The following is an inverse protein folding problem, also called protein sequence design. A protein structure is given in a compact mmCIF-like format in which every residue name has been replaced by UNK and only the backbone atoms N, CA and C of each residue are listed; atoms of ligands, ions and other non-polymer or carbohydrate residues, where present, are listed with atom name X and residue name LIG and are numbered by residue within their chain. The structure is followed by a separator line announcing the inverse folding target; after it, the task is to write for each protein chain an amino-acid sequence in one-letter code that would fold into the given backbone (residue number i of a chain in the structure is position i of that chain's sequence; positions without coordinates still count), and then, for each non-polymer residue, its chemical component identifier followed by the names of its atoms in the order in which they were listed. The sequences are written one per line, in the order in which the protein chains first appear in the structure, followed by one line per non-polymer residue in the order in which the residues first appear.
data_IF_784740558275
#
_entry.id   IF_784740558275
#
_cell.length_a   1.000
_cell.length_b   1.000
_cell.length_c   1.000
_cell.angle_alpha   90.00
_cell.angle_beta   90.00
_cell.angle_gamma   90.00
#
_symmetry.space_group_name_H-M   'P 1'
#
loop_
_entity.id
_entity.type
_entity.pdbx_description
1 polymer ?
#
# COMPACT_ATOMS: atom_id res chain seq x y z
N UNK A 1 7.69 -25.17 -22.46
CA UNK A 1 6.51 -24.55 -22.20
C UNK A 1 5.17 -25.26 -22.63
N UNK A 2 4.27 -25.39 -21.41
CA UNK A 2 2.77 -25.81 -22.36
C UNK A 2 2.50 -24.88 -23.24
N UNK A 3 1.66 -25.21 -24.60
CA UNK A 3 1.18 -24.86 -24.72
C UNK A 3 -0.24 -23.72 -24.23
N UNK A 4 -0.26 -22.39 -24.29
CA UNK A 4 -1.54 -22.07 -24.08
C UNK A 4 -2.85 -22.37 -24.23
N UNK A 5 -3.20 -22.82 -25.35
CA UNK A 5 -4.60 -23.78 -25.33
C UNK A 5 -4.53 -24.83 -24.51
N UNK A 6 -3.54 -25.83 -24.14
CA UNK A 6 -3.44 -26.57 -23.31
C UNK A 6 -3.40 -26.59 -22.13
N UNK A 7 -2.48 -25.67 -21.65
CA UNK A 7 -2.61 -24.80 -20.20
C UNK A 7 -3.96 -24.47 -20.04
N UNK A 8 -5.42 -23.70 -20.93
CA UNK A 8 -6.73 -23.64 -20.35
C UNK A 8 -6.95 -24.43 -20.38
N UNK A 9 -7.48 -25.51 -21.29
CA UNK A 9 -8.16 -27.05 -21.40
C UNK A 9 -7.95 -27.77 -19.79
N UNK A 10 -6.25 -27.70 -19.38
CA UNK A 10 -5.93 -28.06 -18.51
C UNK A 10 -7.06 -27.39 -16.82
N UNK A 11 -6.86 -26.44 -16.61
CA UNK A 11 -7.60 -25.15 -16.14
C UNK A 11 -8.91 -25.53 -15.86
N UNK A 12 -9.76 -25.66 -16.88
CA UNK A 12 -10.84 -25.80 -17.37
C UNK A 12 -11.36 -27.09 -16.62
N UNK A 13 -10.70 -27.93 -16.43
CA UNK A 13 -10.92 -29.54 -15.96
C UNK A 13 -10.80 -29.08 -14.39
N UNK A 14 -10.02 -28.22 -14.27
CA UNK A 14 -9.51 -28.37 -12.79
C UNK A 14 -10.81 -27.22 -11.87
N UNK A 15 -11.13 -26.51 -12.39
CA UNK A 15 -12.19 -25.28 -12.00
C UNK A 15 -13.49 -24.91 -12.33
N UNK A 16 -13.68 -25.43 -13.77
CA UNK A 16 -14.42 -25.78 -14.92
C UNK A 16 -14.76 -24.27 -16.01
N UNK A 17 -14.74 -24.49 -17.35
CA UNK A 17 -14.35 -23.69 -18.74
C UNK A 17 -15.01 -22.17 -18.06
N UNK A 18 -16.09 -22.07 -16.94
CA UNK A 18 -16.53 -20.28 -16.94
C UNK A 18 -15.99 -19.60 -16.30
N UNK A 19 -14.39 -20.21 -15.88
CA UNK A 19 -13.49 -19.89 -15.03
C UNK A 19 -12.36 -19.45 -15.62
N UNK A 20 -11.95 -20.00 -16.79
CA UNK A 20 -11.04 -20.03 -17.17
C UNK A 20 -11.15 -18.84 -18.76
N UNK A 21 -10.39 -18.31 -18.86
CA UNK A 21 -9.93 -16.68 -19.56
C UNK A 21 -8.55 -17.08 -20.78
N UNK A 22 -8.77 -17.82 -22.10
CA UNK A 22 -7.44 -17.90 -22.44
C UNK A 22 -7.28 -17.06 -24.02
N UNK A 23 -8.24 -15.70 -24.13
CA UNK A 23 -8.09 -14.84 -25.12
C UNK A 23 -8.85 -13.80 -24.48
N UNK A 24 -8.70 -12.88 -25.77
CA UNK A 24 -9.45 -11.42 -25.10
C UNK A 24 -9.41 -10.20 -24.33
N UNK A 25 -10.26 -9.59 -24.01
CA UNK A 25 -10.20 -8.87 -22.95
C UNK A 25 -9.56 -9.33 -21.74
N UNK A 26 -9.90 -9.92 -21.13
CA UNK A 26 -9.12 -10.68 -19.77
C UNK A 26 -7.89 -10.96 -19.76
N UNK A 27 -7.16 -11.07 -20.90
CA UNK A 27 -5.96 -11.23 -21.03
C UNK A 27 -5.08 -9.86 -20.71
N UNK A 28 -5.52 -8.87 -21.58
CA UNK A 28 -5.30 -7.60 -21.35
C UNK A 28 -5.10 -6.96 -20.13
N UNK A 29 -6.49 -7.19 -19.55
CA UNK A 29 -6.76 -6.57 -18.01
C UNK A 29 -6.14 -6.90 -17.18
N UNK A 30 -4.80 -8.39 -17.68
CA UNK A 30 -4.09 -8.51 -16.79
C UNK A 30 -2.84 -8.34 -17.33
N UNK A 31 -2.73 -7.40 -17.82
CA UNK A 31 -1.09 -7.13 -18.08
C UNK A 31 -0.12 -6.32 -17.00
N UNK A 32 0.81 -6.68 -17.22
CA UNK A 32 1.72 -5.90 -16.26
C UNK A 32 2.78 -5.56 -17.38
N UNK A 33 2.70 -4.32 -17.51
CA UNK A 33 4.07 -3.54 -17.91
C UNK A 33 4.35 -4.08 -19.41
N UNK A 34 3.15 -4.45 -20.05
CA UNK A 34 2.51 -4.88 -21.61
C UNK A 34 2.76 -6.11 -21.74
N UNK A 35 3.24 -6.83 -20.27
CA UNK A 35 3.14 -8.46 -20.69
C UNK A 35 1.79 -9.04 -19.92
N UNK A 36 1.37 -9.70 -21.17
CA UNK A 36 0.32 -10.46 -20.94
C UNK A 36 0.69 -12.14 -19.79
N UNK A 37 -0.37 -12.28 -19.48
CA UNK A 37 -0.64 -13.80 -19.02
C UNK A 37 -0.70 -14.65 -20.22
N UNK A 38 -0.36 -15.97 -20.17
CA UNK A 38 -1.29 -17.42 -21.15
C UNK A 38 -2.52 -17.38 -20.61
N UNK A 39 -3.08 -17.63 -19.56
CA UNK A 39 -4.29 -17.63 -19.17
C UNK A 39 -4.45 -16.70 -17.83
N UNK A 40 -5.80 -16.79 -17.72
CA UNK A 40 -6.53 -15.21 -16.40
C UNK A 40 -7.71 -17.09 -15.56
N UNK A 41 -7.06 -17.97 -14.55
CA UNK A 41 -8.04 -18.52 -13.93
C UNK A 41 -8.76 -17.78 -12.93
N UNK A 42 -9.67 -17.69 -12.86
CA UNK A 42 -11.02 -16.96 -11.86
C UNK A 42 -11.91 -18.27 -10.76
N UNK A 43 -11.12 -18.75 -9.96
CA UNK A 43 -11.59 -19.63 -9.05
C UNK A 43 -12.92 -19.20 -7.98
N UNK A 44 -13.50 -19.97 -8.36
CA UNK A 44 -14.73 -19.76 -7.14
C UNK A 44 -14.95 -20.01 -5.74
N UNK A 45 -13.82 -21.18 -5.39
CA UNK A 45 -13.95 -21.27 -4.52
C UNK A 45 -12.18 -21.30 -3.60
N UNK A 46 -12.23 -21.55 -2.23
CA UNK A 46 -10.82 -21.27 -1.82
C UNK A 46 -9.92 -22.42 -2.28
N UNK A 47 -10.53 -23.47 -2.19
CA UNK A 47 -10.19 -25.10 -2.64
C UNK A 47 -10.10 -25.17 -4.12
N UNK A 48 -10.74 -24.88 -5.01
CA UNK A 48 -10.41 -24.42 -6.37
C UNK A 48 -8.91 -23.49 -6.56
N UNK A 49 -8.87 -22.41 -5.62
CA UNK A 49 -7.94 -21.35 -6.01
C UNK A 49 -6.77 -22.44 -5.65
N UNK A 50 -6.57 -23.36 -4.66
CA UNK A 50 -5.53 -23.79 -3.48
C UNK A 50 -5.27 -24.93 -5.00
N UNK A 51 -6.16 -25.82 -5.05
CA UNK A 51 -6.10 -27.03 -6.61
C UNK A 51 -5.06 -26.20 -7.85
N UNK A 52 -5.55 -25.04 -8.55
CA UNK A 52 -4.93 -24.03 -9.42
C UNK A 52 -3.38 -23.98 -8.70
N UNK A 53 -2.81 -23.56 -8.07
CA UNK A 53 -1.54 -23.02 -7.40
C UNK A 53 -0.50 -24.74 -6.98
N UNK A 54 -1.50 -26.16 -6.84
CA UNK A 54 -0.69 -26.92 -6.04
C UNK A 54 -0.29 -27.66 -7.68
N UNK A 55 -1.70 -27.53 -8.81
CA UNK A 55 -1.31 -27.82 -10.44
C UNK A 55 0.22 -27.15 -10.97
N UNK A 56 -0.16 -25.48 -10.57
CA UNK A 56 1.10 -24.40 -11.43
C UNK A 56 2.36 -25.12 -10.76
N UNK A 57 2.40 -25.65 -9.24
CA UNK A 57 3.62 -26.03 -8.86
C UNK A 57 4.04 -27.46 -9.55
N UNK A 58 3.30 -27.96 -9.27
CA UNK A 58 3.84 -29.42 -9.93
C UNK A 58 4.13 -29.39 -11.05
N UNK A 59 3.71 -28.50 -12.51
CA UNK A 59 4.32 -27.91 -13.70
C UNK A 59 4.99 -27.44 -13.94
N UNK A 60 5.63 -26.52 -12.56
CA UNK A 60 6.56 -25.05 -12.62
C UNK A 60 5.96 -24.15 -13.06
N UNK A 61 4.79 -23.45 -12.99
CA UNK A 61 3.72 -22.34 -13.90
C UNK A 61 4.32 -21.34 -13.40
N UNK A 62 4.56 -20.31 -13.56
CA UNK A 62 4.13 -18.72 -13.10
C UNK A 62 3.30 -18.86 -12.81
N UNK A 63 2.42 -18.10 -11.41
CA UNK A 63 1.11 -17.70 -10.93
C UNK A 63 1.31 -16.42 -10.59
N UNK A 64 0.84 -15.37 -10.75
CA UNK A 64 0.65 -14.26 -10.73
C UNK A 64 -1.02 -13.85 -9.68
N UNK A 65 -0.78 -13.62 -8.51
CA UNK A 65 -1.99 -13.76 -7.75
C UNK A 65 -2.87 -12.21 -8.26
N UNK A 66 -4.13 -12.02 -8.64
CA UNK A 66 -4.58 -10.72 -8.76
C UNK A 66 -5.85 -10.65 -7.82
N UNK A 67 -6.25 -9.67 -6.92
CA UNK A 67 -6.97 -9.27 -6.63
C UNK A 67 -8.15 -7.64 -6.68
N UNK A 68 -8.21 -6.81 -6.88
CA UNK A 68 -8.82 -5.74 -7.44
C UNK A 68 -7.60 -4.99 -8.66
N UNK A 69 -6.66 -5.49 -8.61
CA UNK A 69 -5.41 -5.09 -9.43
C UNK A 69 -5.23 -3.45 -9.05
N UNK A 70 -5.26 -2.83 -8.41
CA UNK A 70 -5.26 -1.61 -7.71
C UNK A 70 -3.31 -1.25 -7.51
N UNK A 71 -2.71 -2.46 -7.22
CA UNK A 71 -1.46 -1.93 -7.17
C UNK A 71 -0.53 -3.13 -7.89
N UNK A 72 -1.13 -3.35 -8.89
CA UNK A 72 -0.12 -4.33 -9.78
C UNK A 72 0.98 -3.49 -10.68
N UNK A 73 0.99 -1.71 -10.36
CA UNK A 73 1.92 -1.48 -11.14
C UNK A 73 3.13 -1.38 -10.13
N UNK A 74 2.98 -2.11 -8.63
CA UNK A 74 4.32 -2.04 -7.82
C UNK A 74 5.48 -3.01 -8.02
N UNK A 75 6.45 -2.96 -7.88
CA UNK A 75 7.24 -4.30 -7.89
C UNK A 75 7.31 -4.23 -9.43
N UNK A 76 8.75 -4.98 -9.50
CA UNK A 76 9.03 -5.75 -11.28
C UNK A 76 8.66 -6.54 -11.79
N UNK A 77 8.26 -5.85 -13.13
CA UNK A 77 7.72 -6.67 -14.63
C UNK A 77 7.87 -8.08 -13.98
N UNK A 78 6.99 -8.93 -14.32
CA UNK A 78 7.16 -10.63 -13.73
C UNK A 78 8.54 -11.21 -14.70
N UNK A 79 8.65 -11.71 -14.28
CA UNK A 79 9.95 -12.66 -15.36
C UNK A 79 9.24 -14.15 -16.34
N UNK A 80 8.56 -14.60 -15.63
CA UNK A 80 7.61 -15.42 -16.16
C UNK A 80 6.18 -14.98 -15.86
N UNK A 81 4.99 -15.84 -16.30
CA UNK A 81 3.88 -14.78 -16.85
C UNK A 81 2.79 -16.10 -17.07
N UNK A 82 2.64 -17.04 -16.68
CA UNK A 82 1.73 -18.51 -17.35
C UNK A 82 0.28 -18.37 -16.54
N UNK A 83 -0.25 -18.03 -15.75
CA UNK A 83 -1.47 -17.85 -15.11
C UNK A 83 -1.53 -16.47 -14.43
N UNK A 84 -2.81 -15.83 -14.62
CA UNK A 84 -3.07 -14.90 -13.65
C UNK A 84 -3.80 -15.45 -12.88
N UNK A 85 -4.28 -15.49 -11.43
CA UNK A 85 -4.63 -15.82 -10.61
C UNK A 85 -6.13 -14.87 -9.98
N UNK A 86 -6.75 -14.94 -10.92
CA UNK A 86 -7.72 -14.02 -10.25
C UNK A 86 -8.41 -14.16 -9.33
N UNK A 87 -8.68 -13.29 -7.99
CA UNK A 87 -9.04 -13.99 -6.86
C UNK A 87 -10.20 -13.16 -6.49
N UNK A 88 -10.45 -11.98 -7.48
CA UNK A 88 -11.72 -11.40 -7.24
C UNK A 88 -13.37 -11.92 -6.90
N UNK A 89 -13.33 -13.22 -7.22
CA UNK A 89 -14.13 -14.01 -7.76
C UNK A 89 -14.63 -14.71 -5.87
N UNK A 90 -12.98 -14.40 -5.01
CA UNK A 90 -13.19 -14.88 -4.10
C UNK A 90 -13.62 -13.38 -2.78
N UNK A 91 -14.82 -13.17 -2.75
CA UNK A 91 -15.20 -11.96 -2.23
C UNK A 91 -16.18 -11.91 -0.88
N UNK A 92 -16.39 -12.88 -0.53
CA UNK A 92 -17.43 -13.34 0.34
C UNK A 92 -16.83 -13.19 1.88
N UNK A 93 -17.75 -12.53 2.58
CA UNK A 93 -17.43 -12.06 3.95
C UNK A 93 -18.11 -13.42 4.97
N UNK A 94 -16.75 -14.21 5.19
CA UNK A 94 -17.51 -15.21 5.99
C UNK A 94 -17.70 -15.66 7.49
N UNK A 95 -17.16 -14.47 7.88
CA UNK A 95 -17.68 -13.85 9.75
C UNK A 95 -17.75 -12.84 10.14
N UNK A 96 -18.61 -11.94 10.55
CA UNK A 96 -18.79 -10.75 11.06
C UNK A 96 -19.18 -11.00 12.46
N UNK A 97 -18.14 -10.52 13.33
CA UNK A 97 -19.04 -10.43 14.87
C UNK A 97 -18.21 -9.41 14.96
N UNK A 98 -19.64 -8.48 15.48
CA UNK A 98 -19.89 -7.14 16.14
C UNK A 98 -19.55 -6.86 17.39
N UNK A 99 -20.02 -7.75 18.17
CA UNK A 99 -19.70 -8.08 19.33
C UNK A 99 -18.16 -8.09 19.89
N UNK A 100 -17.10 -8.23 19.27
CA UNK A 100 -15.99 -8.72 19.32
C UNK A 100 -14.83 -7.74 18.07
N UNK A 101 -15.52 -7.19 17.23
CA UNK A 101 -14.87 -6.10 16.73
C UNK A 101 -14.30 -6.83 15.63
N UNK A 102 -14.68 -8.26 14.91
CA UNK A 102 -13.67 -8.65 13.95
C UNK A 102 -14.22 -9.02 12.89
N UNK A 103 -13.76 -9.42 12.03
CA UNK A 103 -14.54 -9.83 10.25
C UNK A 103 -13.33 -11.05 9.75
N UNK A 104 -13.65 -11.64 9.01
CA UNK A 104 -13.18 -12.99 8.42
C UNK A 104 -13.90 -12.86 7.14
N UNK A 105 -12.86 -12.67 5.69
CA UNK A 105 -13.18 -12.38 4.63
C UNK A 105 -12.23 -13.23 3.76
N UNK A 106 -12.98 -13.40 2.67
CA UNK A 106 -12.18 -13.81 1.20
C UNK A 106 -11.29 -13.04 1.09
N UNK A 107 -10.21 -13.03 0.44
CA UNK A 107 -9.37 -12.00 0.07
C UNK A 107 -9.39 -11.19 -1.22
N UNK A 108 -10.32 -11.70 -2.29
CA UNK A 108 -10.50 -10.78 -2.96
C UNK A 108 -12.04 -9.83 -3.08
N UNK A 109 -12.62 -9.94 -1.34
CA UNK A 109 -13.20 -9.04 -1.33
C UNK A 109 -12.89 -7.15 -1.17
N UNK A 110 -13.55 -6.20 -1.80
CA UNK A 110 -13.29 -5.16 -1.40
C UNK A 110 -13.46 -4.41 -0.23
N UNK A 111 -12.54 -3.78 0.27
CA UNK A 111 -13.07 -2.76 1.38
C UNK A 111 -14.18 -1.96 1.50
N UNK A 112 -14.46 -1.37 0.00
CA UNK A 112 -16.17 -1.09 0.44
C UNK A 112 -17.11 -1.78 0.46
N UNK A 113 -17.18 -2.81 0.38
CA UNK A 113 -17.92 -3.87 1.20
C UNK A 113 -17.93 -4.35 2.35
N UNK A 114 -17.05 -4.45 3.03
CA UNK A 114 -16.47 -4.08 4.39
C UNK A 114 -17.11 -3.19 5.29
N UNK A 115 -17.07 -1.83 4.68
CA UNK A 115 -17.72 -0.84 5.14
C UNK A 115 -19.13 -0.67 5.27
N UNK A 116 -19.34 -1.45 3.72
CA UNK A 116 -21.00 -1.44 3.43
C UNK A 116 -21.97 -2.45 4.68
N UNK A 117 -20.97 -3.24 5.43
CA UNK A 117 -21.46 -3.87 6.36
C UNK A 117 -21.26 -3.44 7.70
N UNK A 118 -20.03 -3.07 7.70
CA UNK A 118 -19.93 -2.44 9.18
C UNK A 118 -20.15 -1.26 9.59
N UNK A 119 -20.59 -0.36 8.84
CA UNK A 119 -21.14 0.96 8.84
C UNK A 119 -22.00 1.21 9.64
N UNK A 120 -23.17 0.64 9.29
CA UNK A 120 -24.47 0.46 10.09
C UNK A 120 -24.07 -0.51 11.38
N UNK A 121 -23.47 -0.58 11.83
CA UNK A 121 -23.02 -1.47 13.48
C UNK A 121 -22.36 -0.06 13.70
N UNK A 122 -21.97 0.96 13.34
CA UNK A 122 -21.27 1.77 13.95
C UNK A 122 -19.61 1.34 14.46
N UNK A 123 -19.42 0.80 12.93
CA UNK A 123 -17.43 -0.18 13.27
C UNK A 123 -17.10 -0.05 12.19
N UNK A 124 -15.58 0.14 11.32
CA UNK A 124 -15.53 0.36 10.15
C UNK A 124 -13.69 -0.32 10.23
N UNK A 125 -13.17 -0.73 9.74
CA UNK A 125 -12.24 -1.60 9.19
C UNK A 125 -11.12 -0.21 8.89
N UNK A 126 -10.37 0.33 9.87
CA UNK A 126 -9.07 1.32 9.61
C UNK A 126 -8.01 1.18 8.57
N UNK A 127 -7.94 0.82 7.07
CA UNK A 127 -7.15 0.80 6.14
C UNK A 127 -7.18 1.73 5.09
N UNK A 128 -8.33 2.27 5.04
CA UNK A 128 -8.50 3.48 4.01
C UNK A 128 -9.32 4.10 3.88
N UNK A 129 -9.81 4.44 2.74
CA UNK A 129 -11.03 5.66 2.56
C UNK A 129 -12.19 4.45 2.32
N UNK A 130 -13.26 5.15 2.59
CA UNK A 130 -14.61 4.24 2.33
C UNK A 130 -15.04 3.73 0.92
N UNK A 131 -14.48 4.63 0.01
CA UNK A 131 -14.30 4.69 -1.40
C UNK A 131 -13.63 3.63 -2.24
N UNK A 132 -12.49 2.91 -1.42
CA UNK A 132 -11.80 1.92 -1.68
C UNK A 132 -12.01 0.78 -2.34
N UNK A 133 -11.43 0.99 -4.31
CA UNK A 133 -11.54 -0.30 -4.25
C UNK A 133 -10.69 -1.69 -3.74
N UNK A 134 -9.20 -1.35 -3.63
CA UNK A 134 -8.80 -2.07 -2.53
C UNK A 134 -9.08 -3.75 -2.36
N UNK A 135 -8.92 -5.12 -2.65
CA UNK A 135 -9.12 -5.80 -1.68
C UNK A 135 -8.36 -6.23 -0.69
N UNK A 136 -8.78 -6.82 -0.28
CA UNK A 136 -8.31 -7.26 1.46
C UNK A 136 -7.12 -7.80 1.59
N UNK A 137 -7.16 -9.03 0.95
CA UNK A 137 -5.57 -9.91 0.55
C UNK A 137 -4.92 -8.65 -0.09
N UNK A 138 -4.77 -7.77 -1.31
CA UNK A 138 -4.41 -6.94 -1.91
C UNK A 138 -3.41 -6.01 -0.34
N UNK A 139 -4.52 -5.49 -0.05
CA UNK A 139 -4.24 -4.71 0.72
C UNK A 139 -3.47 -5.15 2.15
N UNK A 140 -3.55 -6.43 2.49
CA UNK A 140 -2.48 -6.99 3.40
C UNK A 140 -1.08 -7.64 2.79
N UNK A 141 -1.20 -8.49 1.46
CA UNK A 141 0.34 -8.29 0.59
C UNK A 141 0.96 -7.60 0.27
N UNK A 142 0.23 -6.00 0.32
CA UNK A 142 1.18 -4.82 -0.25
C UNK A 142 1.43 -3.51 0.90
N UNK A 143 1.01 -4.43 2.28
CA UNK A 143 1.22 -3.55 3.41
C UNK A 143 0.24 -2.27 3.23
N UNK A 144 -0.73 -2.03 2.85
CA UNK A 144 -1.04 -0.74 2.80
C UNK A 144 -1.96 -0.53 3.87
N UNK A 145 -1.78 0.36 4.73
CA UNK A 145 -2.37 0.68 6.28
C UNK A 145 -3.22 1.58 5.94
N UNK A 146 -3.51 2.68 5.07
CA UNK A 146 -4.12 3.76 4.75
C UNK A 146 -3.36 4.92 6.25
N UNK A 147 -3.44 5.80 6.17
CA UNK A 147 -3.06 7.14 6.67
C UNK A 147 -3.55 7.48 8.36
N UNK A 148 -4.22 6.79 8.67
CA UNK A 148 -4.95 6.62 9.74
C UNK A 148 -4.18 5.30 10.97
N UNK A 149 -2.68 5.46 10.66
CA UNK A 149 -2.26 4.27 11.30
C UNK A 149 -1.77 4.88 12.48
N UNK A 150 -1.33 6.18 12.20
CA UNK A 150 -0.88 7.08 14.46
C UNK A 150 -1.88 6.27 15.23
N UNK A 151 -3.23 6.37 15.21
CA UNK A 151 -4.06 5.59 16.49
C UNK A 151 -4.87 4.71 16.25
N UNK A 152 -4.52 4.04 15.01
CA UNK A 152 -5.65 2.62 14.99
C UNK A 152 -4.05 1.26 14.59
N UNK A 153 -3.55 2.01 14.15
CA UNK A 153 -2.30 1.01 13.97
C UNK A 153 -2.02 0.66 12.70
N UNK A 154 -0.86 0.13 11.95
CA UNK A 154 -1.30 -0.31 10.65
C UNK A 154 -1.63 -1.73 10.49
N UNK A 155 -1.19 -2.32 9.00
CA UNK A 155 -1.72 -3.86 8.55
C UNK A 155 -1.35 -5.05 9.38
N UNK A 156 -0.54 -4.56 10.35
CA UNK A 156 0.33 -5.56 11.09
C UNK A 156 -0.26 -6.02 12.29
N UNK A 157 -0.98 -4.64 12.59
CA UNK A 157 -1.57 -4.70 14.06
C UNK A 157 -2.97 -4.95 13.76
N UNK A 158 -3.64 -4.88 12.67
CA UNK A 158 -5.08 -4.86 12.36
C UNK A 158 -5.20 -6.22 12.12
N UNK A 159 -4.55 -7.12 11.07
CA UNK A 159 -4.60 -8.88 10.78
C UNK A 159 -4.31 -9.57 11.65
N UNK A 160 -5.25 -10.22 12.34
CA UNK A 160 -5.33 -11.32 13.31
C UNK A 160 -4.92 -12.35 12.97
N UNK A 161 -5.27 -12.72 11.20
CA UNK A 161 -5.66 -14.14 10.78
C UNK A 161 -5.28 -14.07 9.36
N UNK A 162 -4.49 -14.96 8.81
CA UNK A 162 -4.86 -15.31 7.41
C UNK A 162 -4.96 -16.77 6.80
N UNK A 163 -5.92 -17.06 5.70
CA UNK A 163 -5.19 -18.65 5.01
C UNK A 163 -4.67 -18.14 3.93
N UNK A 164 -3.64 -19.46 3.61
CA UNK A 164 -2.82 -19.28 2.46
C UNK A 164 -2.63 -20.74 1.71
N UNK A 165 -2.70 -20.55 0.96
CA UNK A 165 -1.96 -21.52 -0.13
C UNK A 165 -1.16 -21.27 -0.67
N UNK A 166 0.26 -22.46 -0.11
CA UNK A 166 1.51 -22.74 -0.17
C UNK A 166 1.78 -23.20 -2.04
N UNK A 167 3.11 -23.03 -2.74
CA UNK A 167 3.02 -23.42 -3.36
C UNK A 167 2.96 -24.75 -4.25
N UNK A 168 2.68 -25.63 -3.18
CA UNK A 168 2.59 -26.95 -3.20
C UNK A 168 0.95 -27.26 -3.11
N UNK A 169 0.27 -26.37 -2.99
CA UNK A 169 -1.22 -26.24 -2.78
C UNK A 169 -1.64 -26.53 -1.30
N UNK A 170 -0.77 -27.17 -0.05
CA UNK A 170 -1.17 -26.88 0.70
C UNK A 170 -1.63 -25.54 1.40
N UNK A 171 -3.08 -25.92 2.01
CA UNK A 171 -3.73 -24.48 2.67
C UNK A 171 -3.78 -24.83 4.25
N UNK A 172 -2.87 -23.60 4.54
CA UNK A 172 -2.09 -23.35 6.04
C UNK A 172 -2.99 -22.27 6.04
N UNK A 173 -3.26 -22.22 7.80
CA UNK A 173 -4.27 -21.23 8.21
C UNK A 173 -3.10 -21.01 9.37
N UNK A 174 -2.76 -19.06 9.83
CA UNK A 174 -2.20 -18.59 10.88
C UNK A 174 -2.79 -17.69 11.55
N UNK A 175 -3.12 -17.15 12.95
CA UNK A 175 -3.79 -16.18 13.71
C UNK A 175 -5.02 -17.75 13.76
N UNK A 176 -6.11 -16.40 14.12
CA UNK A 176 -7.28 -16.14 14.27
C UNK A 176 -8.46 -15.25 14.32
N UNK A 177 -9.45 -15.38 15.10
CA UNK A 177 -10.23 -14.48 15.78
C UNK A 177 -9.95 -13.68 17.34
N UNK A 178 -8.97 -14.20 17.81
CA UNK A 178 -8.35 -13.54 18.66
C UNK A 178 -7.28 -12.60 18.58
N UNK A 179 -7.28 -11.64 19.28
CA UNK A 179 -6.48 -10.51 18.80
C UNK A 179 -5.02 -10.53 19.99
N UNK A 180 -5.21 -11.61 20.83
CA UNK A 180 -4.14 -12.43 21.48
C UNK A 180 -4.05 -13.78 21.16
N UNK A 181 -3.14 -14.32 19.93
CA UNK A 181 -2.54 -15.27 20.02
C UNK A 181 -0.52 -15.86 20.61
N UNK A 182 -0.59 -16.19 21.42
CA UNK A 182 0.41 -16.78 22.20
C UNK A 182 0.79 -18.04 21.67
N UNK A 183 0.02 -18.84 20.87
CA UNK A 183 0.69 -19.98 20.47
C UNK A 183 1.44 -20.04 18.99
N UNK A 184 2.74 -20.60 19.13
CA UNK A 184 3.69 -20.40 18.40
C UNK A 184 3.96 -18.74 17.48
N UNK A 185 4.53 -19.06 16.16
CA UNK A 185 4.88 -17.43 15.71
C UNK A 185 4.02 -17.07 15.18
N UNK A 186 4.01 -16.01 15.27
CA UNK A 186 2.76 -14.83 14.11
C UNK A 186 3.16 -14.76 12.66
N UNK A 187 3.21 -16.02 12.17
CA UNK A 187 3.01 -15.90 10.87
C UNK A 187 2.61 -15.52 10.01
N UNK A 188 1.39 -14.47 10.60
CA UNK A 188 0.92 -13.40 9.50
C UNK A 188 1.92 -12.84 9.23
N UNK A 189 2.59 -12.00 10.02
CA UNK A 189 3.44 -11.11 9.92
C UNK A 189 4.41 -11.03 9.05
N UNK A 190 4.54 -12.60 8.30
CA UNK A 190 5.53 -13.25 7.27
C UNK A 190 4.95 -12.98 5.74
N UNK A 191 3.57 -12.70 5.55
CA UNK A 191 2.20 -12.44 4.45
C UNK A 191 2.24 -10.90 4.33
N UNK A 192 2.31 -9.78 5.43
CA UNK A 192 2.29 -8.38 5.50
C UNK A 192 3.40 -8.23 4.51
N UNK A 193 3.41 -7.32 3.35
CA UNK A 193 4.14 -6.62 2.63
C UNK A 193 4.70 -7.83 1.95
N UNK A 194 4.46 -9.10 1.68
CA UNK A 194 5.15 -10.37 0.68
C UNK A 194 4.86 -10.33 -0.83
N UNK A 195 3.77 -9.33 -1.12
CA UNK A 195 3.42 -9.47 -2.60
C UNK A 195 2.85 -10.65 -3.21
N UNK A 196 2.57 -11.28 -2.13
CA UNK A 196 2.70 -13.13 -3.08
C UNK A 196 3.60 -13.69 -3.05
N UNK A 197 4.73 -13.10 -3.26
CA UNK A 197 5.81 -14.01 -3.26
C UNK A 197 6.07 -15.61 -2.37
N UNK A 198 5.67 -15.79 -1.16
CA UNK A 198 5.67 -16.76 -0.12
C UNK A 198 4.38 -17.61 -0.31
N UNK A 199 3.16 -16.87 -0.73
CA UNK A 199 2.20 -17.94 -0.51
C UNK A 199 0.80 -17.34 -1.44
N UNK A 200 -0.50 -17.75 -1.59
CA UNK A 200 -1.11 -16.81 -2.43
C UNK A 200 -2.11 -16.79 -1.02
N UNK A 201 -2.59 -15.99 -0.76
CA UNK A 201 -3.35 -14.93 0.83
C UNK A 201 -4.99 -15.24 -0.18
N UNK A 202 -5.58 -16.23 0.58
CA UNK A 202 -6.95 -16.94 0.48
C UNK A 202 -8.40 -16.17 1.24
N UNK A 203 -7.62 -15.77 2.39
CA UNK A 203 -9.01 -15.18 3.07
C UNK A 203 -7.97 -14.34 4.25
N UNK A 204 -8.31 -13.41 5.13
CA UNK A 204 -8.22 -12.93 6.11
C UNK A 204 -8.45 -12.45 7.17
N UNK A 205 -8.16 -12.49 8.25
CA UNK A 205 -9.22 -12.03 9.80
C UNK A 205 -8.74 -10.83 9.95
N UNK A 206 -9.23 -9.65 10.12
CA UNK A 206 -9.05 -8.45 11.04
C UNK A 206 -9.87 -8.13 12.67
N UNK A 207 -9.29 -7.36 13.13
CA UNK A 207 -10.23 -6.29 13.91
C UNK A 207 -10.07 -5.06 13.38
N UNK A 208 -11.80 -4.98 13.78
CA UNK A 208 -11.95 -3.77 13.52
C UNK A 208 -12.06 -2.07 14.32
N UNK A 209 -12.47 -1.57 14.21
CA UNK A 209 -12.65 -0.04 15.31
C UNK A 209 -13.86 0.08 15.40
N UNK A 210 -14.29 0.79 16.28
CA UNK A 210 -15.81 1.73 16.33
C UNK A 210 -15.58 2.71 15.35
N UNK A 211 -16.75 2.64 14.85
CA UNK A 211 -16.80 4.34 14.08
C UNK A 211 -16.81 5.86 14.91
N UNK A 212 -15.60 6.53 14.70
CA UNK A 212 -15.67 8.17 15.54
C UNK A 212 -17.13 8.45 15.25
N UNK A 213 -17.34 9.50 16.44
CA UNK A 213 -18.65 10.36 16.28
C UNK A 213 -18.26 11.61 15.30
N UNK A 214 -17.05 12.13 15.55
CA UNK A 214 -16.80 12.74 14.67
C UNK A 214 -15.27 12.46 14.32
N UNK A 215 -14.81 13.39 13.17
CA UNK A 215 -13.73 13.13 12.41
C UNK A 215 -13.33 14.30 11.39
N UNK A 216 -12.53 15.05 12.10
CA UNK A 216 -11.63 16.04 11.06
C UNK A 216 -10.60 16.31 11.01
N UNK A 217 -9.83 16.81 10.34
CA UNK A 217 -8.46 18.20 10.22
C UNK A 217 -8.61 19.24 10.64
N UNK A 218 -7.25 19.89 10.89
CA UNK A 218 -6.56 20.64 11.86
C UNK A 218 -5.71 20.98 10.46
N UNK A 219 -5.82 21.99 9.07
CA UNK A 219 -4.65 22.37 8.16
C UNK A 219 -4.41 23.47 8.82
N UNK A 220 -2.37 23.22 9.20
CA UNK A 220 -2.37 24.63 9.33
C UNK A 220 -0.63 24.87 8.30
N UNK A 221 -0.70 26.15 7.64
CA UNK A 221 0.36 26.84 7.19
C UNK A 221 1.63 27.56 7.93
N UNK A 222 2.62 26.98 7.33
CA UNK A 222 4.45 27.27 7.95
C UNK A 222 4.66 27.63 7.34
N UNK A 223 5.90 28.82 7.38
CA UNK A 223 6.87 29.40 6.51
C UNK A 223 7.67 28.29 5.90
N UNK A 224 8.14 27.38 7.13
CA UNK A 224 9.43 26.44 6.88
C UNK A 224 8.59 25.07 7.39
N UNK A 225 9.71 23.91 6.60
CA UNK A 225 9.40 22.88 7.11
C UNK A 225 9.91 22.47 8.59
N UNK A 226 10.71 23.03 8.94
CA UNK A 226 11.42 22.93 10.16
C UNK A 226 10.35 23.57 11.10
N UNK A 227 9.40 24.48 11.15
CA UNK A 227 8.60 24.89 12.00
C UNK A 227 6.71 23.99 12.15
N UNK A 228 7.00 23.62 10.68
CA UNK A 228 5.93 22.47 10.96
C UNK A 228 5.99 21.00 11.65
N UNK A 229 7.57 20.76 11.33
CA UNK A 229 7.92 19.57 12.02
C UNK A 229 7.73 19.78 13.95
N UNK A 230 8.34 20.80 14.02
CA UNK A 230 8.42 21.80 15.65
C UNK A 230 6.76 21.62 16.19
N UNK A 231 6.28 21.91 15.55
CA UNK A 231 4.48 22.12 15.67
C UNK A 231 3.77 20.18 15.81
N UNK A 232 4.30 19.81 14.75
CA UNK A 232 4.17 18.08 14.90
C UNK A 232 4.65 17.57 16.28
N UNK A 233 5.94 17.70 16.38
CA UNK A 233 6.66 17.17 17.57
C UNK A 233 6.07 17.50 18.79
N UNK A 234 5.35 18.72 19.06
CA UNK A 234 5.06 19.62 20.29
C UNK A 234 3.64 18.41 20.28
N UNK A 235 2.82 18.68 19.37
CA UNK A 235 1.63 17.57 19.35
C UNK A 235 1.48 16.20 19.94
N UNK A 236 3.10 15.36 18.97
CA UNK A 236 2.76 14.49 19.55
C UNK A 236 3.65 13.74 20.62
N UNK A 237 4.37 15.22 21.37
CA UNK A 237 4.63 14.94 23.21
C UNK A 237 4.15 15.07 24.17
N UNK A 238 2.66 15.27 23.34
CA UNK A 238 1.63 16.26 24.20
C UNK A 238 0.61 14.71 25.04
N UNK A 239 -0.69 15.21 25.64
CA UNK A 239 -1.60 13.88 25.51
C UNK A 239 -2.63 13.79 23.98
N UNK A 240 -2.24 14.48 23.30
CA UNK A 240 -3.39 14.80 22.13
C UNK A 240 -2.83 13.39 21.26
N UNK A 241 -4.35 12.63 20.71
CA UNK A 241 -4.18 11.36 19.62
C UNK A 241 -4.80 11.24 18.31
N UNK A 242 -3.34 12.30 17.54
CA UNK A 242 -4.39 12.41 16.13
C UNK A 242 -4.13 11.11 15.37
N UNK A 243 -5.16 11.13 14.91
CA UNK A 243 -4.99 9.69 13.81
C UNK A 243 -4.00 9.75 12.12
N UNK A 244 -4.28 10.67 12.27
CA UNK A 244 -3.10 11.26 11.34
C UNK A 244 -2.38 12.48 11.97
N UNK A 245 -0.71 12.66 11.34
CA UNK A 245 -0.15 13.53 11.13
C UNK A 245 0.72 13.51 9.67
N UNK A 246 0.14 14.78 8.69
CA UNK A 246 0.49 14.32 7.57
C UNK A 246 1.17 15.89 6.96
N UNK A 247 2.52 15.86 6.29
CA UNK A 247 3.03 17.44 6.01
C UNK A 247 2.79 17.10 4.26
N UNK A 248 2.28 18.86 3.98
CA UNK A 248 2.50 18.41 1.66
C UNK A 248 3.22 19.87 1.87
N UNK A 249 3.87 19.95 0.58
CA UNK A 249 4.42 20.69 0.36
C UNK A 249 3.60 21.58 -0.13
N UNK A 250 4.27 22.97 -1.17
CA UNK A 250 3.08 23.67 -1.66
C UNK A 250 2.69 23.25 -2.73
N UNK A 251 3.20 22.08 -3.76
CA UNK A 251 2.20 21.94 -4.84
C UNK A 251 1.28 20.57 -4.10
N UNK A 252 1.42 19.96 -3.79
CA UNK A 252 0.68 19.12 -2.94
C UNK A 252 -0.48 19.48 -2.40
N UNK A 253 -0.51 20.74 -1.78
CA UNK A 253 -1.19 21.38 -0.93
C UNK A 253 -2.16 22.28 -1.70
N UNK A 254 -1.78 22.62 -2.95
CA UNK A 254 -2.17 22.99 -4.04
C UNK A 254 -3.39 22.28 -4.89
N UNK A 255 -3.13 20.71 -4.98
CA UNK A 255 -3.30 19.71 -5.76
C UNK A 255 -4.64 19.54 -4.80
N UNK A 256 -4.00 19.51 -3.42
CA UNK A 256 -5.32 18.99 -2.61
C UNK A 256 -6.53 20.31 -2.94
N UNK A 257 -6.39 21.19 -3.17
CA UNK A 257 -7.39 22.41 -3.08
C UNK A 257 -7.73 23.09 -1.44
N UNK A 258 -7.03 22.49 -0.76
CA UNK A 258 -7.31 23.36 0.24
C UNK A 258 -7.70 25.04 0.83
N UNK A 259 -9.23 24.63 1.55
CA UNK A 259 -9.24 26.27 1.75
C UNK A 259 -8.42 27.36 2.37
N UNK A 260 -6.96 27.41 2.06
CA UNK A 260 -6.01 27.83 2.51
C UNK A 260 -5.40 29.02 1.79
N UNK A 261 -4.74 30.19 2.17
CA UNK A 261 -3.27 30.79 1.11
C UNK A 261 -2.33 30.62 1.05
N UNK A 262 -1.35 29.67 0.14
CA UNK A 262 -0.22 29.70 -0.38
C UNK A 262 0.51 30.27 -0.36
N UNK A 263 1.68 30.62 -0.35
CA UNK A 263 2.89 31.22 -0.96
C UNK A 263 3.74 29.94 -1.26
N UNK A 264 4.86 30.38 -2.19
CA UNK A 264 5.47 29.17 -2.43
C UNK A 264 6.79 28.85 -1.18
N UNK A 265 7.28 27.76 -1.13
CA UNK A 265 8.17 27.14 -0.07
C UNK A 265 7.30 27.15 1.12
N UNK A 266 6.07 27.62 1.59
CA UNK A 266 5.54 27.02 2.30
C UNK A 266 5.20 26.25 2.47
N UNK A 267 4.59 25.15 3.79
CA UNK A 267 4.30 23.87 3.84
C UNK A 267 3.19 24.03 4.88
N UNK A 268 2.03 22.18 4.21
CA UNK A 268 0.83 23.01 5.37
C UNK A 268 1.14 21.34 5.90
N UNK A 269 0.62 21.19 7.32
CA UNK A 269 1.13 20.22 8.43
C UNK A 269 -0.99 20.11 8.69
N UNK A 270 -1.37 18.63 8.57
CA UNK A 270 -2.61 18.34 8.27
C UNK A 270 -2.90 17.33 9.86
N UNK A 271 -3.58 17.69 10.56
CA UNK A 271 -3.74 16.61 11.68
C UNK A 271 -4.78 16.45 11.62
N UNK A 272 -5.34 14.75 11.65
CA UNK A 272 -6.56 14.67 11.46
C UNK A 272 -6.58 13.73 12.86
N UNK A 273 -8.11 14.33 13.49
CA UNK A 273 -8.60 13.84 14.77
C UNK A 273 -9.67 12.93 14.86
N UNK A 274 -10.37 12.04 15.22
CA UNK A 274 -11.40 11.35 14.94
C UNK A 274 -11.76 10.60 16.26
N UNK A 275 -12.85 10.37 17.05
CA UNK A 275 -13.33 10.17 17.89
C UNK A 275 -14.80 10.42 18.40
N UNK A 276 -14.82 10.94 19.93
CA UNK A 276 -16.03 11.54 20.71
C UNK A 276 -15.99 12.87 20.32
N UNK A 277 -17.24 13.84 20.16
CA UNK A 277 -17.08 15.09 19.30
C UNK A 277 -16.57 15.89 20.24
N UNK A 278 -16.45 15.96 21.47
CA UNK A 278 -16.02 16.82 22.45
C UNK A 278 -14.42 16.81 22.59
N UNK A 279 -14.06 15.83 22.47
CA UNK A 279 -12.73 15.20 22.36
C UNK A 279 -11.85 15.90 21.13
N UNK A 280 -12.47 15.32 20.15
CA UNK A 280 -12.08 16.11 18.48
C UNK A 280 -12.05 17.38 18.83
N UNK A 281 -13.01 18.00 19.59
CA UNK A 281 -13.15 19.91 19.49
C UNK A 281 -12.02 19.99 20.79
N UNK A 282 -11.53 19.49 21.57
CA UNK A 282 -10.65 19.75 22.72
C UNK A 282 -9.35 19.60 21.97
N UNK A 283 -9.18 18.34 20.76
CA UNK A 283 -7.71 18.42 20.50
C UNK A 283 -7.18 19.33 19.15
N UNK A 284 -8.45 19.60 18.31
CA UNK A 284 -8.37 20.59 17.39
C UNK A 284 -8.01 21.91 18.02
N UNK A 285 -8.36 22.48 18.93
CA UNK A 285 -8.20 23.78 19.70
C UNK A 285 -6.49 23.78 20.33
N UNK A 286 -6.35 22.49 21.31
CA UNK A 286 -4.94 22.71 21.70
C UNK A 286 -4.01 22.03 20.64
N UNK A 287 -4.14 21.55 19.39
CA UNK A 287 -3.09 21.48 18.71
C UNK A 287 -3.59 22.94 17.43
N UNK A 288 -4.47 23.81 17.47
CA UNK A 288 -4.03 24.83 16.77
C UNK A 288 -3.10 25.87 17.96
N UNK A 289 -3.05 25.72 18.88
CA UNK A 289 -2.43 26.24 19.97
C UNK A 289 -1.21 26.19 19.89
N UNK A 290 -0.83 24.96 19.67
CA UNK A 290 0.86 24.46 19.41
C UNK A 290 1.40 25.10 18.14
N UNK A 291 0.83 25.09 17.37
CA UNK A 291 1.31 25.22 15.84
C UNK A 291 1.18 27.13 15.77
N UNK A 292 0.17 28.10 16.53
CA UNK A 292 0.43 28.83 16.50
C UNK A 292 1.96 29.38 17.26
N UNK A 293 1.92 28.77 18.89
CA UNK A 293 3.26 28.91 19.27
C UNK A 293 4.79 29.01 18.46
N UNK A 294 4.56 27.99 17.23
CA UNK A 294 5.48 27.36 16.24
C UNK A 294 5.57 28.12 15.26
N UNK A 295 5.01 29.23 15.07
CA UNK A 295 4.58 30.39 14.02
C UNK A 295 3.87 29.76 12.78
N UNK A 296 2.86 29.41 12.99
CA UNK A 296 1.84 28.85 12.23
C UNK A 296 0.85 30.57 11.79
N UNK A 297 0.60 31.05 10.00
CA UNK A 297 0.54 32.06 9.52
C UNK A 297 -1.32 31.92 9.28
N UNK A 298 -1.46 30.30 8.71
CA UNK A 298 -3.41 30.72 8.92
C UNK A 298 -3.67 29.17 9.08
N UNK A 299 -4.78 28.82 9.61
CA UNK A 299 -5.40 27.51 9.31
C UNK A 299 -6.88 27.16 9.42
N UNK A 300 -7.35 26.35 9.00
CA UNK A 300 -8.69 25.61 8.51
C UNK A 300 -8.96 24.75 9.45
N UNK A 301 -9.98 24.27 9.47
CA UNK A 301 -10.74 23.03 10.44
C UNK A 301 -11.57 22.09 8.74
N UNK A 302 -11.59 21.42 8.84
CA UNK A 302 -12.00 20.85 7.39
C UNK A 302 -12.68 19.35 7.79
N UNK A 303 -14.05 19.46 7.55
CA UNK A 303 -14.95 18.14 8.08
C UNK A 303 -15.77 17.75 6.44
N UNK A 304 -16.57 16.64 6.84
CA UNK A 304 -17.32 16.16 5.63
C UNK A 304 -17.15 15.84 4.29
N UNK A 305 -17.76 16.14 3.49
CA UNK A 305 -17.34 16.31 2.71
C UNK A 305 -15.37 16.71 2.07
N UNK A 306 -15.11 17.63 2.55
CA UNK A 306 -13.75 17.96 2.50
C UNK A 306 -12.47 17.43 2.83
N UNK A 307 -12.99 16.74 4.20
CA UNK A 307 -12.18 15.49 4.92
C UNK A 307 -12.42 14.08 3.74
N UNK A 308 -13.07 13.97 3.45
CA UNK A 308 -13.34 12.98 2.13
C UNK A 308 -12.50 13.22 1.26
N UNK A 309 -12.44 14.41 0.78
CA UNK A 309 -11.71 14.80 -0.33
C UNK A 309 -10.11 14.40 0.16
N UNK A 310 -9.79 14.93 0.93
CA UNK A 310 -8.59 14.81 1.45
C UNK A 310 -8.41 13.00 1.37
N UNK A 311 -9.04 11.94 2.08
CA UNK A 311 -8.50 10.65 1.73
C UNK A 311 -8.66 10.29 0.72
N UNK A 312 -9.47 10.80 -0.05
CA UNK A 312 -9.90 10.00 -1.78
C UNK A 312 -8.08 10.44 -2.34
N UNK A 313 -7.75 12.01 -1.86
CA UNK A 313 -6.70 12.29 -2.77
C UNK A 313 -5.52 11.55 -2.73
N UNK A 314 -5.50 11.71 -1.05
CA UNK A 314 -4.24 10.77 -0.76
C UNK A 314 -4.19 9.28 -1.22
N UNK A 315 -5.51 8.63 -1.23
CA UNK A 315 -4.93 7.50 -1.58
C UNK A 315 -4.86 7.23 -2.83
N UNK A 316 -5.65 7.98 -4.28
CA UNK A 316 -5.18 8.57 -5.24
C UNK A 316 -3.48 8.66 -5.53
N UNK A 317 -3.15 9.60 -4.81
CA UNK A 317 -1.54 9.47 -4.55
C UNK A 317 -0.62 8.05 -4.50
N UNK A 318 -1.65 7.74 -3.66
CA UNK A 318 -0.86 6.22 -3.10
C UNK A 318 -1.12 5.22 -4.37
N UNK A 319 -2.03 4.75 -4.89
CA UNK A 319 -2.76 3.84 -5.65
C UNK A 319 -2.64 3.95 -7.34
N UNK A 320 -2.44 5.73 -7.55
CA UNK A 320 -2.52 5.63 -9.13
C UNK A 320 -1.09 5.19 -10.03
N UNK A 321 -1.69 4.44 -11.11
CA UNK A 321 -0.52 3.77 -11.67
C UNK A 321 0.62 4.87 -12.40
N UNK A 322 1.77 4.60 -12.22
CA UNK A 322 2.62 5.63 -13.50
C UNK A 322 2.73 4.71 -14.63
N UNK A 323 1.91 5.71 -15.61
CA UNK A 323 1.70 5.29 -16.82
C UNK A 323 2.86 6.44 -17.75
N UNK A 324 3.10 5.38 -18.71
CA UNK A 324 4.30 6.14 -19.93
C UNK A 324 3.57 7.94 -20.44
N UNK A 325 2.34 7.57 -20.54
CA UNK A 325 1.91 8.88 -20.65
C UNK A 325 1.80 9.97 -19.53
N UNK A 326 1.99 9.50 -18.22
CA UNK A 326 2.45 10.50 -17.07
C UNK A 326 3.52 10.91 -17.21
N UNK A 327 4.12 10.43 -17.30
CA UNK A 327 5.71 10.31 -16.88
C UNK A 327 5.97 10.13 -15.66
N UNK A 328 5.65 9.85 -14.86
CA UNK A 328 5.94 9.82 -13.05
C UNK A 328 6.65 9.21 -12.21
N UNK A 329 7.88 9.42 -11.64
CA UNK A 329 8.86 8.40 -10.69
C UNK A 329 8.23 8.81 -9.49
N UNK A 330 7.80 7.98 -9.23
CA UNK A 330 7.09 7.88 -7.24
C UNK A 330 7.92 7.08 -6.36
N UNK A 331 8.14 7.97 -5.87
CA UNK A 331 9.01 7.17 -4.44
C UNK A 331 8.60 7.43 -2.75
N UNK A 332 8.89 6.13 -2.69
CA UNK A 332 8.50 5.97 -1.19
C UNK A 332 9.97 5.98 -0.19
N UNK A 333 9.94 7.07 0.41
CA UNK A 333 11.38 7.18 1.39
C UNK A 333 10.90 6.55 2.97
N UNK A 334 11.57 5.92 3.43
CA UNK A 334 11.37 5.48 5.10
C UNK A 334 12.45 5.53 5.80
N UNK A 335 12.37 6.99 6.82
CA UNK A 335 12.90 7.48 7.88
C UNK A 335 12.50 7.33 9.07
N UNK A 336 13.34 7.73 10.28
CA UNK A 336 13.23 8.21 11.90
C UNK A 336 12.46 9.04 11.41
N UNK A 337 11.17 9.38 12.24
CA UNK A 337 10.28 10.65 12.67
C UNK A 337 11.67 11.86 12.38
N UNK A 338 12.37 11.58 13.38
CA UNK A 338 13.96 12.62 13.88
C UNK A 338 14.76 13.14 12.46
N UNK A 339 14.67 12.33 11.16
CA UNK A 339 15.22 12.29 10.34
C UNK A 339 14.29 12.84 9.05
N UNK A 340 13.02 13.15 9.27
CA UNK A 340 12.21 13.73 7.93
C UNK A 340 12.47 14.33 7.82
N UNK A 341 12.89 15.70 8.08
CA UNK A 341 13.21 17.21 7.56
C UNK A 341 14.61 16.46 6.49
N UNK A 342 15.49 15.97 6.75
CA UNK A 342 17.06 15.80 6.08
C UNK A 342 16.44 14.43 4.90
N UNK A 343 15.66 14.10 4.95
CA UNK A 343 14.70 13.01 3.80
C UNK A 343 14.31 13.48 2.82
N UNK A 344 13.46 15.09 3.22
CA UNK A 344 12.49 16.20 2.71
C UNK A 344 13.85 16.79 1.65
N UNK A 345 14.63 17.34 2.56
CA UNK A 345 16.07 18.53 2.09
C UNK A 345 16.65 17.43 0.73
N UNK A 346 17.11 16.81 1.39
CA UNK A 346 17.78 15.58 0.18
C UNK A 346 16.77 15.06 -0.67
N UNK A 347 16.22 15.11 -0.83
CA UNK A 347 15.16 14.71 -1.61
C UNK A 347 15.14 16.39 -3.19
N UNK A 348 15.02 17.52 -2.07
CA UNK A 348 14.64 18.75 -2.70
C UNK A 348 16.24 19.30 -3.67
N UNK A 349 17.37 18.90 -2.69
CA UNK A 349 18.64 19.39 -3.57
C UNK A 349 19.16 18.44 -4.26
N UNK A 350 18.96 17.53 -4.28
CA UNK A 350 19.46 16.21 -5.48
C UNK A 350 18.93 16.11 -6.73
N UNK A 351 17.56 16.34 -6.39
CA UNK A 351 16.18 16.48 -7.55
C UNK A 351 17.40 17.39 -8.64
N UNK A 352 17.23 17.37 -9.79
CA UNK A 352 17.89 17.94 -10.84
C UNK A 352 16.98 17.48 -12.18
N UNK A 353 16.10 17.00 -12.04
CA UNK A 353 15.27 16.45 -13.47
C UNK A 353 13.67 16.53 -13.51
N UNK A 354 13.22 16.40 -11.78
CA UNK A 354 11.63 16.90 -12.09
C UNK A 354 11.25 18.15 -12.65
N UNK A 355 10.17 17.84 -12.78
CA UNK A 355 9.59 18.88 -13.92
C UNK A 355 8.64 19.65 -12.94
N UNK A 356 8.06 20.92 -13.14
CA UNK A 356 7.36 21.83 -12.40
C UNK A 356 5.66 20.94 -12.37
N UNK A 357 5.64 21.06 -10.92
CA UNK A 357 3.84 20.05 -10.48
C UNK A 357 4.72 18.96 -9.65
N UNK A 358 6.02 18.52 -9.86
CA UNK A 358 6.03 17.60 -8.64
C UNK A 358 6.06 17.77 -7.52
N UNK A 359 5.82 17.11 -6.28
CA UNK A 359 5.32 17.49 -5.26
C UNK A 359 5.73 16.04 -4.29
N UNK A 360 5.65 16.64 -2.84
CA UNK A 360 6.37 15.55 -2.21
C UNK A 360 5.10 15.76 -1.11
N UNK A 361 4.62 14.78 -0.31
CA UNK A 361 4.16 14.43 1.05
C UNK A 361 4.45 13.69 2.24
N UNK A 362 4.49 13.74 3.40
CA UNK A 362 4.95 12.59 3.96
C UNK A 362 3.63 12.32 5.38
N UNK A 363 3.84 11.18 5.94
CA UNK A 363 3.60 10.80 7.17
C UNK A 363 4.39 11.32 8.28
N UNK A 364 3.81 11.90 9.11
CA UNK A 364 5.07 12.52 10.31
C UNK A 364 5.77 11.48 10.97
N UNK A 365 4.59 10.98 12.06
CA UNK A 365 4.29 9.67 12.83
C UNK A 365 5.41 8.58 12.31
N UNK A 366 5.35 8.23 11.31
CA UNK A 366 6.16 7.22 10.81
C UNK A 366 7.26 7.19 9.97
N UNK A 367 7.51 8.45 9.84
CA UNK A 367 9.01 8.95 9.32
C UNK A 367 8.88 8.41 7.59
N UNK A 368 7.67 8.84 7.20
CA UNK A 368 7.36 7.97 5.59
C UNK A 368 7.32 9.57 4.51
N UNK A 369 8.31 9.95 3.70
CA UNK A 369 8.28 10.70 2.57
C UNK A 369 7.85 10.08 1.33
N UNK A 370 7.00 10.22 0.54
CA UNK A 370 6.26 10.54 -0.38
C UNK A 370 7.00 11.42 -1.15
N UNK A 371 7.33 10.69 -2.59
CA UNK A 371 7.51 11.84 -3.50
C UNK A 371 6.93 11.70 -5.36
N UNK A 372 6.05 12.33 -5.61
CA UNK A 372 5.36 12.46 -7.19
C UNK A 372 6.38 13.43 -7.74
N UNK A 373 7.60 12.64 -8.85
CA UNK A 373 8.34 13.53 -9.72
C UNK A 373 7.90 13.26 -11.21
N UNK A 374 7.00 14.28 -11.83
CA UNK A 374 6.79 14.13 -13.06
C UNK A 374 8.74 14.38 -13.83
N UNK A 375 8.25 13.77 -14.74
CA UNK A 375 9.31 13.56 -15.40
C UNK A 375 9.68 13.71 -16.73
N UNK A 376 10.29 14.08 -17.74
CA UNK A 376 10.69 13.87 -19.20
C UNK A 376 10.31 12.58 -19.84
N UNK A 377 9.64 12.30 -20.49
CA UNK A 377 9.12 11.18 -20.94
C UNK A 377 10.67 11.00 -21.68
N UNK A 378 11.50 11.62 -22.33
CA UNK A 378 12.84 11.14 -22.74
C UNK A 378 13.57 10.85 -21.54
N UNK A 379 13.59 11.42 -20.38
CA UNK A 379 14.38 10.87 -19.34
C UNK A 379 14.94 9.90 -19.56
N UNK A 380 16.76 9.69 -19.32
CA UNK A 380 17.55 8.67 -19.18
C UNK A 380 17.48 7.93 -18.03
N UNK A 381 17.70 6.80 -18.03
CA UNK A 381 18.36 5.65 -17.28
C UNK A 381 19.51 6.55 -16.90
N UNK A 382 20.36 6.31 -17.60
CA UNK A 382 21.84 6.79 -17.18
C UNK A 382 21.47 8.32 -16.49
N UNK A 383 20.65 8.92 -15.68
CA UNK A 383 20.50 10.40 -15.19
C UNK A 383 20.03 10.02 -13.69
N UNK A 384 18.28 8.86 -13.95
CA UNK A 384 17.74 8.54 -12.84
C UNK A 384 18.98 7.31 -12.02
N UNK A 385 19.90 6.48 -12.45
CA UNK A 385 20.32 6.07 -11.42
C UNK A 385 21.13 6.13 -10.62
N UNK A 386 22.26 7.38 -10.99
CA UNK A 386 23.52 7.65 -10.26
C UNK A 386 22.48 8.83 -8.92
N UNK A 387 21.20 9.11 -9.20
CA UNK A 387 20.54 9.85 -8.31
C UNK A 387 19.81 8.94 -7.39
N UNK A 388 18.81 7.92 -7.87
CA UNK A 388 18.25 6.96 -6.31
C UNK A 388 19.56 6.42 -6.23
N UNK A 389 20.38 6.26 -6.55
CA UNK A 389 21.83 5.48 -5.69
C UNK A 389 22.10 6.38 -4.83
N UNK A 390 22.72 7.47 -5.30
CA UNK A 390 22.74 9.01 -4.10
C UNK A 390 21.51 8.55 -3.08
N UNK A 391 20.51 9.09 -3.50
CA UNK A 391 19.67 9.21 -2.59
C UNK A 391 19.55 7.88 -1.33
N UNK A 392 19.45 6.63 -2.13
CA UNK A 392 19.34 5.46 -1.39
C UNK A 392 20.49 5.16 -0.49
N UNK A 393 21.99 5.92 -0.73
CA UNK A 393 23.32 5.81 0.13
C UNK A 393 22.52 6.52 1.12
N UNK A 394 22.30 8.21 1.25
CA UNK A 394 21.91 8.66 2.30
C UNK A 394 21.00 8.28 3.40
N UNK A 395 20.02 7.72 2.36
CA UNK A 395 18.81 6.97 3.28
C UNK A 395 19.28 5.81 4.18
N UNK A 396 20.13 5.15 4.00
CA UNK A 396 20.57 4.01 4.43
C UNK A 396 21.45 4.76 5.93
N UNK A 397 22.39 5.42 5.39
CA UNK A 397 22.71 6.01 6.20
C UNK A 397 22.31 6.63 7.50
N UNK A 398 21.16 6.76 7.32
CA UNK A 398 19.98 7.11 8.75
C UNK A 398 19.54 5.72 8.50
N UNK A 399 19.43 4.84 8.59
CA UNK A 399 18.82 3.31 8.95
C UNK A 399 17.35 3.18 7.83
N UNK A 400 17.20 3.65 6.86
CA UNK A 400 16.31 4.18 6.48
C UNK A 400 15.98 3.25 4.76
N UNK A 401 15.01 3.75 4.13
CA UNK A 401 15.05 3.11 2.68
C UNK A 401 14.61 4.46 1.63
N UNK A 402 14.56 3.73 0.18
CA UNK A 402 13.99 4.44 -0.93
C UNK A 402 13.29 3.39 -1.91
N UNK A 403 12.05 3.02 -1.93
CA UNK A 403 11.66 2.25 -2.62
C UNK A 403 10.92 2.97 -4.03
N UNK A 404 10.89 2.78 -5.07
CA UNK A 404 10.03 3.20 -6.23
C UNK A 404 8.85 2.64 -5.98
N UNK A 405 7.64 3.09 -6.17
CA UNK A 405 6.64 2.76 -6.42
C UNK A 405 5.81 3.06 -7.65
N UNK A 406 5.69 3.71 -8.47
CA UNK A 406 5.46 3.43 -9.74
C UNK A 406 6.87 4.69 -10.59
N UNK A 407 6.93 4.07 -12.06
CA UNK A 407 7.69 4.48 -13.05
C UNK A 407 7.05 4.07 -14.07
N UNK A 408 7.48 4.83 -15.36
CA UNK A 408 7.41 4.49 -16.32
C UNK A 408 8.08 3.45 -16.87
N UNK A 409 7.41 2.10 -17.70
CA UNK A 409 7.78 0.69 -18.00
C UNK A 409 9.21 0.60 -18.81
N UNK A 410 9.81 1.31 -19.60
CA UNK A 410 10.86 1.66 -19.89
C UNK A 410 11.61 2.11 -18.46
N UNK A 411 11.76 2.46 -17.60
CA UNK A 411 12.60 2.40 -16.60
C UNK A 411 12.30 1.62 -15.78
N UNK A 412 11.30 0.84 -15.36
CA UNK A 412 11.22 -0.18 -13.97
C UNK A 412 12.09 -1.23 -14.53
N UNK A 413 12.03 -1.47 -15.71
CA UNK A 413 12.73 -2.57 -16.37
C UNK A 413 14.66 -2.87 -16.35
N UNK A 414 14.96 -1.79 -15.46
CA UNK A 414 16.21 -1.19 -15.64
C UNK A 414 16.18 -0.60 -14.44
N UNK A 415 15.55 -0.43 -13.38
CA UNK A 415 15.86 -0.02 -12.55
C UNK A 415 15.47 -0.93 -10.99
N UNK A 416 16.41 -0.82 -10.03
CA UNK A 416 16.09 -1.76 -9.02
C UNK A 416 14.79 -1.07 -7.99
N UNK A 417 13.56 -1.55 -7.69
CA UNK A 417 12.06 -0.44 -7.61
C UNK A 417 12.21 -0.90 -6.04
N UNK A 418 13.19 -2.16 -5.34
CA UNK A 418 13.30 -2.09 -3.66
C UNK A 418 13.86 -1.43 -3.25
N UNK A 419 15.22 -1.12 -3.98
CA UNK A 419 16.54 -0.21 -2.79
C UNK A 419 16.63 -1.63 -1.92
N UNK A 420 17.05 -2.95 -2.49
CA UNK A 420 17.54 -3.72 -1.03
C UNK A 420 18.69 -3.55 -0.76
N UNK A 421 18.59 -4.02 0.73
CA UNK A 421 19.92 -3.95 1.48
C UNK A 421 20.43 -5.67 1.14
N UNK A 422 22.00 -5.82 1.49
CA UNK A 422 22.21 -7.09 1.02
C UNK A 422 22.16 -8.24 1.96
N UNK A 423 21.64 -8.26 3.01
CA UNK A 423 21.58 -8.99 4.19
C UNK A 423 20.25 -9.72 4.23
N UNK A 424 19.10 -8.53 3.50
CA UNK A 424 17.28 -8.67 3.79
C UNK A 424 17.28 -9.64 2.63
N UNK A 425 17.97 -9.14 1.23
CA UNK A 425 17.99 -10.09 0.27
C UNK A 425 18.83 -11.81 0.15
N UNK A 426 19.55 -11.64 1.09
CA UNK A 426 19.68 -13.32 1.47
C UNK A 426 18.77 -13.94 2.21
N UNK A 427 17.91 -13.26 3.53
CA UNK A 427 17.50 -14.11 4.23
C UNK A 427 15.95 -14.49 3.10
N UNK A 428 15.35 -13.52 2.67
CA UNK A 428 14.13 -13.71 1.31
C UNK A 428 14.53 -14.67 0.21
N UNK A 429 15.59 -14.37 -0.37
CA UNK A 429 16.02 -15.51 -1.03
C UNK A 429 16.16 -17.18 -0.91
N UNK A 430 17.15 -17.20 0.40
CA UNK A 430 16.57 -18.48 1.41
C UNK A 430 15.29 -19.45 1.78
N UNK A 431 14.65 -18.35 2.27
CA UNK A 431 12.90 -18.21 2.66
C UNK A 431 12.35 -18.62 1.19
N UNK A 432 12.56 -18.26 -0.01
CA UNK A 432 12.04 -18.64 -1.15
C UNK A 432 12.02 -19.75 -1.52
N UNK A 433 13.57 -20.50 -1.70
CA UNK A 433 14.22 -21.47 -2.25
C UNK A 433 13.49 -22.47 -1.01
N UNK A 434 13.44 -22.10 -0.27
CA UNK A 434 12.77 -23.77 0.86
C UNK A 434 11.32 -23.70 0.54
N UNK A 435 10.19 -22.63 0.22
CA UNK A 435 9.10 -22.60 0.20
C UNK A 435 8.56 -23.01 -1.35
N UNK A 436 9.29 -22.28 -2.12
CA UNK A 436 8.90 -22.26 -3.48
C UNK A 436 10.01 -22.16 -4.14
N UNK A 437 11.15 -23.64 -4.50
CA UNK A 437 12.32 -23.68 -4.90
C UNK A 437 12.15 -23.55 -6.70
N UNK A 438 10.80 -23.42 -7.22
CA UNK A 438 10.75 -23.27 -8.47
C UNK A 438 10.39 -22.17 -9.01
N UNK A 439 10.03 -21.35 -8.07
CA UNK A 439 10.01 -19.60 -8.11
C UNK A 439 8.45 -19.87 -9.36
N UNK A 440 7.43 -20.31 -8.83
CA UNK A 440 5.85 -20.36 -9.16
C UNK A 440 5.31 -18.74 -9.03
N UNK A 441 5.20 -18.32 -7.92
CA UNK A 441 4.51 -17.80 -7.27
C UNK A 441 5.29 -15.97 -7.48
N UNK A 442 4.86 -15.23 -8.38
CA UNK A 442 5.15 -14.07 -8.37
C UNK A 442 6.72 -13.80 -9.26
N UNK A 443 7.50 -15.02 -9.80
CA UNK A 443 8.74 -14.39 -10.18
C UNK A 443 9.25 -12.91 -10.85
N UNK A 444 9.96 -12.58 -9.81
CA UNK A 444 10.42 -11.73 -10.34
C UNK A 444 10.00 -10.45 -10.14
N UNK A 445 9.23 -10.41 -9.10
CA UNK A 445 8.31 -9.24 -8.92
C UNK A 445 8.42 -8.08 -7.58
N UNK A 446 9.12 -9.37 -6.74
CA UNK A 446 9.38 -8.66 -5.36
C UNK A 446 11.02 -8.82 -5.15
N UNK A 447 11.23 -8.55 -3.89
CA UNK A 447 12.98 -8.29 -3.12
C UNK A 447 13.82 -9.45 -4.20
N UNK A 448 15.07 -8.72 -4.29
CA UNK A 448 15.85 -9.58 -4.77
C UNK A 448 15.70 -10.20 -6.11
N UNK A 449 14.63 -9.58 -7.03
CA UNK A 449 13.94 -10.29 -8.15
C UNK A 449 13.52 -11.98 -7.47
N UNK A 450 13.14 -12.06 -6.40
CA UNK A 450 12.35 -13.02 -5.95
C UNK A 450 11.11 -13.21 -7.09
#
# INVERSE_FOLDING_TARGET
MIAPETLATNLESLIGAAYVDAEGDQLRNHAIDGGQPSVVARPATIEQAAEVVAWAGRERLAVVPWGQGTQMHVGAPPQRYDIALDLSGLNRVLEYDAANLTLIAEAGTPLREVYRLTVPERQFLPLGYPGTQASLGGLLVTNTSGFKRALYGGMRDLALGVRVALPDGALVRFGGRVVKNVAGYDMNKLYVGSYGAFGVVLATSYRLAALPEDDRFLAAVFPTLAQATEAAAAVQASLLHPAAVMLLDHQAAQAMALPLTLQPGQVVLLFNFDGLHEAVERELRESEHACQRSGMTEAAQLAGEELLRIWEQLEQWQTAPGTDETAQLRLRIGALPSRLVAAVETLETTQTFGLPGSFWYADYVHGQVYACLYIDPQETVERVVPWLAELRQRTRDWHGYCQITAAPAKLRRQLDIWGETPGMAALHRRYKDQFDPHAVLNPGRYIASL
#
